data_IF_425579843041
#
_entry.id   IF_425579843041
#
_cell.length_a   1.000
_cell.length_b   1.000
_cell.length_c   1.000
_cell.angle_alpha   90.00
_cell.angle_beta   90.00
_cell.angle_gamma   90.00
#
_symmetry.space_group_name_H-M   'P 1'
#
loop_
_entity.id
_entity.type
_entity.pdbx_description
1 polymer ?
#
# COMPACT_ATOMS: atom_id res chain seq x y z
N UNK A 1 -28.86 -22.08 3.39
CA UNK A 1 -29.06 -20.16 2.63
C UNK A 1 -28.53 -18.87 2.56
N UNK A 2 -28.53 -18.66 3.87
CA UNK A 2 -27.68 -17.42 4.51
C UNK A 2 -26.03 -17.20 3.70
N UNK A 3 -25.27 -18.27 3.90
CA UNK A 3 -24.03 -18.78 3.93
C UNK A 3 -24.16 -18.32 2.48
N UNK A 4 -24.60 -19.13 1.30
CA UNK A 4 -24.41 -18.67 -0.12
C UNK A 4 -24.85 -17.46 -0.74
N UNK A 5 -25.95 -16.88 0.08
CA UNK A 5 -26.12 -15.22 0.08
C UNK A 5 -24.86 -14.36 0.69
N UNK A 6 -24.37 -14.78 1.61
CA UNK A 6 -23.31 -13.66 2.32
C UNK A 6 -22.33 -14.27 1.14
N UNK A 7 -21.65 -15.51 0.48
CA UNK A 7 -20.35 -15.63 -0.33
C UNK A 7 -21.21 -14.71 -1.60
N UNK A 8 -22.13 -14.71 -2.26
CA UNK A 8 -21.92 -13.93 -3.53
C UNK A 8 -22.82 -12.46 -3.10
N UNK A 9 -22.50 -12.25 -1.80
CA UNK A 9 -22.11 -10.75 -1.89
C UNK A 9 -20.68 -10.10 -1.80
N UNK A 10 -20.48 -11.39 -0.62
CA UNK A 10 -18.41 -10.96 -0.75
C UNK A 10 -17.71 -11.11 -1.51
N UNK A 11 -18.28 -12.16 -3.09
CA UNK A 11 -17.45 -11.60 -4.38
C UNK A 11 -17.89 -10.96 -5.10
N UNK A 12 -18.69 -9.89 -4.94
CA UNK A 12 -19.64 -8.91 -5.48
C UNK A 12 -19.18 -7.46 -5.13
N UNK A 13 -19.01 -7.38 -3.95
CA UNK A 13 -18.38 -6.34 -3.14
C UNK A 13 -17.20 -6.18 -3.86
N UNK A 14 -17.32 -4.46 -4.16
CA UNK A 14 -15.94 -3.78 -5.35
C UNK A 14 -14.93 -3.56 -4.41
N UNK A 15 -13.61 -4.02 -4.74
CA UNK A 15 -12.18 -3.83 -4.45
C UNK A 15 -12.08 -2.49 -4.14
N UNK A 16 -11.88 -1.70 -2.95
CA UNK A 16 -11.65 -0.34 -2.86
C UNK A 16 -9.63 -0.06 -2.57
N UNK A 17 -8.60 -0.08 -3.56
CA UNK A 17 -7.67 -0.16 -3.58
C UNK A 17 -7.20 0.68 -2.30
N UNK A 18 -5.73 0.17 -1.68
CA UNK A 18 -5.58 0.94 -0.80
C UNK A 18 -4.31 2.02 -1.41
N UNK A 19 -4.50 3.09 -0.65
CA UNK A 19 -4.02 4.36 -1.24
C UNK A 19 -2.71 4.51 -0.50
N UNK A 20 -2.05 4.60 -1.34
CA UNK A 20 -0.29 4.47 -1.22
C UNK A 20 -0.04 5.93 -1.40
N UNK A 21 0.89 6.40 -0.64
CA UNK A 21 1.12 7.85 -0.65
C UNK A 21 2.92 7.70 -0.71
N UNK A 22 3.71 7.82 -1.47
CA UNK A 22 5.19 7.81 -1.31
C UNK A 22 5.90 8.96 -0.86
N UNK A 23 6.45 9.27 0.02
CA UNK A 23 6.91 10.35 1.03
C UNK A 23 8.90 10.71 0.39
N UNK A 24 8.72 11.42 -0.32
CA UNK A 24 10.76 11.37 -0.66
C UNK A 24 11.91 10.34 -0.88
N UNK A 25 11.75 9.57 -1.58
CA UNK A 25 12.73 8.47 -1.66
C UNK A 25 13.94 9.23 -2.04
N UNK A 26 14.62 10.25 -1.11
CA UNK A 26 16.15 11.07 -1.69
C UNK A 26 16.25 11.21 -3.83
N UNK A 27 15.21 11.19 -4.36
CA UNK A 27 14.84 11.08 -5.74
C UNK A 27 13.81 11.09 -6.67
N UNK A 28 13.46 12.01 -7.10
CA UNK A 28 12.07 11.65 -7.84
C UNK A 28 12.04 10.14 -8.33
N UNK A 29 13.15 9.35 -8.58
CA UNK A 29 13.35 8.23 -10.04
C UNK A 29 13.00 7.04 -8.85
N UNK A 30 13.63 7.16 -7.81
CA UNK A 30 13.07 6.17 -6.55
C UNK A 30 12.27 6.08 -6.12
N UNK A 31 10.91 6.98 -6.57
CA UNK A 31 9.94 7.18 -6.10
C UNK A 31 9.41 5.99 -7.37
N UNK A 32 9.62 6.48 -8.59
CA UNK A 32 8.85 5.86 -9.57
C UNK A 32 9.59 4.36 -9.82
N UNK A 33 10.15 4.21 -9.15
CA UNK A 33 11.05 2.76 -9.39
C UNK A 33 9.73 1.81 -7.85
N UNK A 34 9.82 2.69 -7.25
CA UNK A 34 8.55 2.02 -6.32
C UNK A 34 7.60 1.92 -6.68
N UNK A 35 7.10 3.17 -7.13
CA UNK A 35 5.59 2.47 -7.91
C UNK A 35 5.44 1.70 -9.02
N UNK A 36 6.54 1.54 -9.93
CA UNK A 36 6.34 0.52 -10.96
C UNK A 36 6.66 -0.52 -10.52
N UNK A 37 7.44 -0.98 -9.36
CA UNK A 37 7.96 -2.38 -9.18
C UNK A 37 6.69 -2.73 -8.34
N UNK A 38 5.86 -1.72 -7.62
CA UNK A 38 4.50 -2.32 -7.17
C UNK A 38 3.63 -2.64 -8.02
N UNK A 39 3.36 -1.50 -9.01
CA UNK A 39 2.29 -1.84 -10.07
C UNK A 39 2.79 -3.27 -10.82
N UNK A 40 4.20 -4.10 -10.62
CA UNK A 40 4.05 -5.23 -11.42
C UNK A 40 3.87 -6.22 -10.65
N UNK A 41 3.63 -6.06 -8.98
CA UNK A 41 3.76 -7.09 -7.76
C UNK A 41 1.91 -7.29 -7.70
N UNK A 42 1.63 -6.37 -7.46
CA UNK A 42 -0.11 -6.14 -7.37
C UNK A 42 -1.15 -5.46 -8.26
N UNK A 43 -1.92 -6.33 -8.48
CA UNK A 43 -3.07 -5.43 -9.71
C UNK A 43 -3.45 -3.99 -9.14
N UNK A 44 -3.95 -2.95 -10.06
CA UNK A 44 -4.64 -2.03 -10.02
C UNK A 44 -5.38 -2.07 -9.21
N UNK A 45 -6.38 -2.83 -9.11
CA UNK A 45 -7.73 -3.12 -8.48
C UNK A 45 -7.11 -3.44 -6.71
N UNK A 46 -5.90 -3.65 -6.40
CA UNK A 46 -5.78 -3.78 -4.72
C UNK A 46 -4.60 -2.59 -4.58
N UNK A 47 -3.86 -1.70 -5.29
CA UNK A 47 -3.25 -0.39 -4.94
C UNK A 47 -3.70 0.86 -5.98
N UNK A 48 -3.58 1.46 -5.42
CA UNK A 48 -3.40 3.29 -6.23
C UNK A 48 -2.24 3.52 -5.57
N UNK A 49 -2.00 5.07 -6.15
CA UNK A 49 -0.64 5.89 -6.02
C UNK A 49 -1.67 7.35 -5.52
N UNK A 50 -1.70 7.81 -4.12
CA UNK A 50 -2.36 9.38 -4.06
C UNK A 50 -1.32 10.32 -4.11
N UNK A 51 -1.85 11.56 -4.59
CA UNK A 51 -0.80 12.69 -4.79
C UNK A 51 -0.67 13.44 -3.08
N UNK A 52 -1.26 13.19 -2.02
CA UNK A 52 -1.92 13.91 -1.17
C UNK A 52 -1.66 12.93 0.39
N UNK A 53 -1.24 12.85 1.35
CA UNK A 53 -0.94 12.66 2.47
C UNK A 53 -2.68 12.80 2.64
N UNK A 54 -3.67 12.99 3.16
CA UNK A 54 -4.90 13.06 3.07
C UNK A 54 -5.34 11.86 3.11
N UNK A 55 -5.27 11.48 1.55
CA UNK A 55 -5.42 10.60 0.88
C UNK A 55 -5.43 8.98 0.98
N UNK A 56 -3.77 9.23 1.40
CA UNK A 56 -3.28 7.90 1.78
C UNK A 56 -3.53 6.97 3.01
N UNK A 57 -4.13 5.55 2.58
CA UNK A 57 -4.38 4.75 3.56
C UNK A 57 -2.95 4.42 4.31
N UNK A 58 -1.71 4.36 3.29
CA UNK A 58 -0.35 4.11 3.76
C UNK A 58 0.50 4.86 3.26
N UNK A 59 1.61 5.36 4.11
CA UNK A 59 2.77 6.15 3.84
C UNK A 59 3.85 5.28 4.00
N UNK A 60 4.58 5.00 2.39
CA UNK A 60 5.85 4.63 2.04
C UNK A 60 7.26 5.85 1.92
N UNK A 61 7.92 6.13 3.27
CA UNK A 61 8.72 6.83 3.45
C UNK A 61 10.33 6.79 3.60
N UNK A 62 11.35 7.36 2.92
CA UNK A 62 12.55 6.78 3.59
C UNK A 62 13.40 8.01 4.67
N UNK A 63 11.91 8.96 5.54
CA UNK A 63 12.75 9.86 6.33
C UNK A 63 11.80 9.22 7.79
N UNK A 64 12.67 9.44 8.74
CA UNK A 64 11.62 8.86 9.74
C UNK A 64 11.13 10.09 10.59
N UNK A 65 11.44 11.28 10.40
CA UNK A 65 11.31 12.20 10.96
C UNK A 65 9.75 13.20 10.68
N UNK A 66 8.58 12.35 9.60
CA UNK A 66 7.28 12.51 9.21
C UNK A 66 6.48 12.09 10.53
N UNK A 67 5.20 13.43 10.92
CA UNK A 67 4.47 13.25 11.76
C UNK A 67 3.68 13.24 10.96
N UNK A 68 3.45 11.19 11.28
CA UNK A 68 2.52 10.83 10.47
C UNK A 68 1.05 10.09 11.14
N UNK A 69 1.00 10.91 12.45
CA UNK A 69 0.15 10.16 13.59
C UNK A 69 -1.09 9.40 13.86
N UNK A 70 -1.34 8.85 12.66
CA UNK A 70 -2.68 8.16 12.18
C UNK A 70 -2.15 7.37 11.21
N UNK A 71 -1.55 7.37 10.36
CA UNK A 71 -2.17 6.60 9.18
C UNK A 71 -0.14 5.27 9.13
N UNK A 72 -0.49 4.36 8.70
CA UNK A 72 0.29 3.10 8.75
C UNK A 72 1.41 3.47 7.94
N UNK A 73 2.67 3.59 7.99
CA UNK A 73 3.97 4.02 7.49
C UNK A 73 4.64 3.13 8.03
N UNK A 74 5.23 2.82 6.59
CA UNK A 74 6.37 1.73 5.94
C UNK A 74 8.02 2.82 6.09
N UNK A 75 8.61 2.53 6.33
CA UNK A 75 10.37 3.17 6.90
C UNK A 75 11.21 2.44 5.41
N UNK A 76 11.55 2.48 4.27
CA UNK A 76 11.65 2.34 3.16
C UNK A 76 13.58 2.86 3.31
N UNK A 77 14.51 1.67 3.70
CA UNK A 77 15.83 2.41 4.20
C UNK A 77 16.88 2.19 2.83
N UNK A 78 15.91 1.03 1.95
CA UNK A 78 17.23 0.82 0.65
C UNK A 78 16.51 0.10 -0.54
N UNK A 79 16.25 0.83 -1.21
CA UNK A 79 15.64 0.47 -2.89
C UNK A 79 16.45 -0.79 -3.40
N UNK A 80 17.66 -0.93 -3.21
CA UNK A 80 18.59 -2.33 -3.32
C UNK A 80 18.54 -3.49 -2.67
N UNK A 81 17.69 -3.28 -1.37
CA UNK A 81 18.30 -4.49 -0.67
C UNK A 81 16.65 -4.99 -0.72
N UNK A 82 16.90 -6.44 -0.94
CA UNK A 82 15.83 -7.55 -1.55
C UNK A 82 14.95 -7.84 0.30
N UNK A 83 15.52 -7.79 1.22
CA UNK A 83 14.81 -8.01 2.30
C UNK A 83 13.61 -6.72 2.68
N UNK A 84 14.26 -5.45 2.43
CA UNK A 84 13.64 -4.28 2.51
C UNK A 84 12.26 -4.47 1.43
N UNK A 85 12.74 -5.38 0.28
CA UNK A 85 11.39 -5.18 -0.29
C UNK A 85 10.28 -6.56 -0.23
N UNK A 86 11.06 -7.12 0.68
CA UNK A 86 10.13 -8.38 1.35
C UNK A 86 9.08 -8.08 2.36
N UNK A 87 9.89 -7.18 3.12
CA UNK A 87 8.62 -6.80 4.23
C UNK A 87 8.11 -5.35 3.74
N UNK A 88 7.92 -4.49 2.83
CA UNK A 88 6.74 -3.56 2.34
C UNK A 88 6.28 -4.53 1.65
N UNK A 89 6.58 -5.79 1.15
CA UNK A 89 5.23 -6.17 0.38
C UNK A 89 4.04 -7.35 1.53
N UNK A 90 4.90 -7.34 2.66
CA UNK A 90 4.11 -8.50 3.51
C UNK A 90 3.15 -7.02 4.17
N UNK A 91 3.78 -5.85 4.40
CA UNK A 91 3.36 -4.69 5.05
C UNK A 91 2.36 -4.14 4.14
N UNK A 92 2.33 -4.17 2.75
CA UNK A 92 1.13 -3.80 2.08
C UNK A 92 -0.08 -5.05 1.93
N UNK A 93 0.57 -6.17 1.71
CA UNK A 93 -0.22 -7.49 1.65
C UNK A 93 -0.93 -7.50 3.44
N UNK A 94 -0.59 -7.09 4.71
CA UNK A 94 -1.74 -6.62 5.40
C UNK A 94 -2.32 -5.66 5.82
N UNK A 95 -2.08 -4.52 5.17
CA UNK A 95 -2.87 -3.45 5.13
C UNK A 95 -3.92 -3.61 3.84
N UNK A 96 -3.54 -4.49 3.06
CA UNK A 96 -4.55 -4.94 1.89
C UNK A 96 -5.50 -5.61 2.87
N UNK A 97 -5.34 -6.79 3.60
CA UNK A 97 -6.42 -7.80 4.63
C UNK A 97 -7.33 -6.84 5.16
N UNK A 98 -6.52 -5.91 6.01
CA UNK A 98 -7.16 -5.40 6.96
C UNK A 98 -8.29 -4.14 6.56
N UNK A 99 -7.96 -3.86 5.03
CA UNK A 99 -8.60 -2.65 4.53
C UNK A 99 -9.72 -3.82 4.30
N UNK A 100 -9.83 -4.97 4.03
CA UNK A 100 -10.93 -5.76 3.06
C UNK A 100 -11.90 -6.18 4.32
N UNK A 101 -11.48 -6.21 5.26
CA UNK A 101 -12.41 -6.72 6.42
C UNK A 101 -12.55 -5.99 7.21
N UNK A 102 -12.17 -4.69 7.27
CA UNK A 102 -12.93 -3.88 8.34
C UNK A 102 -14.19 -3.39 7.83
#
# INVERSE_FOLDING_TARGET
MTALLYAIYELNVPSVPVQIYINHTSSVVNSFYIQNTLKKFFNSDLIAFCKTIPEADVIISSDPEGNFSSKDVFYFKNIFDKETWTDLIEFLSKSLYEKRFR
#
